data_IF_786782852001
#
_entry.id   IF_786782852001
#
_cell.length_a   1.000
_cell.length_b   1.000
_cell.length_c   1.000
_cell.angle_alpha   90.00
_cell.angle_beta   90.00
_cell.angle_gamma   90.00
#
_symmetry.space_group_name_H-M   'P 1'
#
loop_
_entity.id
_entity.type
_entity.pdbx_description
1 polymer ?
#
# COMPACT_ATOMS: atom_id res chain seq x y z
N UNK A 1 21.25 20.49 -20.93
CA UNK A 1 21.03 19.23 -20.42
C UNK A 1 19.78 18.79 -19.86
N UNK A 2 19.11 17.89 -20.60
CA UNK A 2 17.29 17.54 -20.41
C UNK A 2 18.02 16.34 -18.82
N UNK A 3 17.28 16.96 -17.66
CA UNK A 3 17.19 15.58 -16.53
C UNK A 3 16.15 15.07 -16.76
N UNK A 4 15.97 13.94 -17.23
CA UNK A 4 15.26 12.84 -17.47
C UNK A 4 15.05 12.59 -15.67
N UNK A 5 13.68 13.56 -15.45
CA UNK A 5 12.55 12.92 -14.50
C UNK A 5 12.42 11.27 -14.25
N UNK A 6 13.06 10.65 -13.43
CA UNK A 6 12.96 9.30 -13.57
C UNK A 6 11.48 9.37 -12.40
N UNK A 7 10.36 9.00 -12.94
CA UNK A 7 8.83 8.60 -12.57
C UNK A 7 9.23 8.01 -10.88
N UNK A 8 8.84 7.37 -10.18
CA UNK A 8 8.60 7.23 -9.10
C UNK A 8 8.10 6.07 -9.46
N UNK A 9 7.01 5.39 -10.56
CA UNK A 9 7.02 4.06 -11.46
C UNK A 9 7.99 3.40 -12.00
N UNK A 10 9.20 3.89 -12.20
CA UNK A 10 10.36 3.14 -12.67
C UNK A 10 11.54 2.57 -12.13
N UNK A 11 11.72 2.92 -10.51
CA UNK A 11 12.44 1.85 -9.99
C UNK A 11 11.44 1.21 -9.18
N UNK A 12 12.24 -0.07 -10.17
CA UNK A 12 12.06 -1.32 -10.23
C UNK A 12 12.07 -1.36 -8.25
N UNK A 13 10.97 -2.11 -7.51
CA UNK A 13 11.73 -2.38 -6.67
C UNK A 13 12.54 -3.64 -6.12
N UNK A 14 14.05 -3.35 -6.09
CA UNK A 14 14.70 -4.22 -5.62
C UNK A 14 15.02 -5.76 -4.88
N UNK A 15 15.27 -6.70 -5.45
CA UNK A 15 15.06 -8.16 -4.71
C UNK A 15 15.47 -7.84 -3.51
N UNK A 16 16.81 -6.99 -3.22
CA UNK A 16 17.53 -7.07 -1.88
C UNK A 16 16.06 -6.08 -0.74
N UNK A 17 15.67 -4.89 -1.45
CA UNK A 17 14.26 -4.57 -0.67
C UNK A 17 13.45 -4.70 -0.43
N UNK A 18 13.30 -6.47 -1.03
CA UNK A 18 11.92 -6.93 -0.70
C UNK A 18 12.43 -7.87 0.09
N UNK A 19 13.82 -8.84 0.50
CA UNK A 19 13.97 -9.49 1.45
C UNK A 19 14.42 -8.44 2.91
N UNK A 20 14.95 -7.60 2.75
CA UNK A 20 14.82 -7.22 3.97
C UNK A 20 13.50 -6.63 4.66
N UNK A 21 12.50 -6.37 3.62
CA UNK A 21 11.23 -5.97 4.29
C UNK A 21 10.70 -7.60 4.58
N UNK A 22 10.77 -8.46 3.90
CA UNK A 22 10.14 -9.68 4.52
C UNK A 22 10.87 -10.34 5.80
N UNK A 23 12.26 -9.77 6.07
CA UNK A 23 12.87 -10.24 7.49
C UNK A 23 12.06 -9.14 8.33
N UNK A 24 11.95 -7.90 7.66
CA UNK A 24 11.25 -7.14 9.11
C UNK A 24 10.02 -7.52 9.50
N UNK A 25 9.30 -7.73 8.22
CA UNK A 25 7.79 -8.60 9.05
C UNK A 25 7.85 -9.95 9.44
N UNK A 26 8.30 -11.04 9.53
CA UNK A 26 8.72 -12.41 10.14
C UNK A 26 9.26 -11.88 11.45
N UNK A 27 10.11 -10.77 11.55
CA UNK A 27 10.87 -10.37 12.76
C UNK A 27 9.57 -9.95 13.48
N UNK A 28 8.78 -8.79 12.92
CA UNK A 28 7.84 -7.86 13.80
C UNK A 28 6.02 -8.32 13.68
N UNK A 29 5.81 -9.17 12.29
CA UNK A 29 4.38 -9.98 12.85
C UNK A 29 3.35 -9.30 13.61
N UNK A 30 3.73 -10.34 14.88
CA UNK A 30 2.87 -10.75 15.87
C UNK A 30 2.91 -9.10 16.64
N UNK A 31 3.75 -8.61 16.74
CA UNK A 31 4.08 -7.12 17.59
C UNK A 31 3.00 -6.23 17.01
N UNK A 32 3.21 -6.33 15.63
CA UNK A 32 2.90 -5.09 14.73
C UNK A 32 0.85 -5.61 14.62
N UNK A 33 0.54 -6.77 14.62
CA UNK A 33 -0.74 -7.12 14.58
C UNK A 33 -1.32 -6.44 16.13
N UNK A 34 -0.69 -7.15 16.81
CA UNK A 34 -1.54 -6.51 18.09
C UNK A 34 -0.94 -5.54 18.36
N UNK A 35 -0.19 -4.03 18.12
CA UNK A 35 -0.69 -2.70 18.26
C UNK A 35 -1.23 -2.23 17.61
N UNK A 36 -2.03 -2.73 16.31
CA UNK A 36 -2.81 -2.71 14.83
C UNK A 36 -3.90 -2.62 15.89
N UNK A 37 -4.54 -4.03 16.20
CA UNK A 37 -5.96 -4.52 16.90
C UNK A 37 -5.67 -3.84 18.44
N UNK A 38 -5.12 -3.30 19.29
CA UNK A 38 -5.18 -2.63 20.29
C UNK A 38 -5.44 -1.02 19.87
N UNK A 39 -4.87 -0.56 18.44
CA UNK A 39 -4.97 0.87 18.09
C UNK A 39 -6.60 0.87 17.70
N UNK A 40 -7.30 -0.12 16.91
CA UNK A 40 -8.77 -0.40 16.29
C UNK A 40 -9.40 -0.44 17.44
N UNK A 41 -9.18 -1.24 18.52
CA UNK A 41 -10.16 -1.27 19.71
C UNK A 41 -10.54 0.08 20.68
N UNK A 42 -9.34 0.72 20.37
CA UNK A 42 -9.59 2.55 20.90
C UNK A 42 -9.94 3.52 20.01
N UNK A 43 -10.53 3.04 18.66
CA UNK A 43 -11.29 3.33 17.95
C UNK A 43 -12.56 2.89 17.65
N UNK A 44 -13.38 3.59 17.37
CA UNK A 44 -14.97 3.66 17.16
C UNK A 44 -14.98 2.09 16.50
N UNK A 45 -15.39 1.32 17.02
CA UNK A 45 -15.28 -0.25 16.03
C UNK A 45 -16.30 -0.45 14.74
N UNK A 46 -17.23 0.81 14.30
CA UNK A 46 -17.78 0.79 13.34
C UNK A 46 -17.30 0.46 11.95
N UNK A 47 -15.82 -0.05 11.77
CA UNK A 47 -15.02 -0.42 10.49
C UNK A 47 -15.49 -1.08 9.74
N UNK A 48 -15.51 -1.59 8.48
CA UNK A 48 -15.29 -2.47 7.97
C UNK A 48 -14.20 -2.73 7.31
N UNK A 49 -13.14 -1.76 7.05
CA UNK A 49 -12.01 -2.27 6.81
C UNK A 49 -11.06 -1.30 7.55
N UNK A 50 -9.63 -1.29 7.21
CA UNK A 50 -9.00 -0.03 8.89
C UNK A 50 -8.29 0.80 8.03
N UNK A 51 -8.63 0.95 6.66
CA UNK A 51 -8.28 2.21 6.17
C UNK A 51 -9.75 3.74 6.65
N UNK A 52 -10.76 2.95 7.00
CA UNK A 52 -11.95 3.47 7.58
C UNK A 52 -11.30 4.56 8.78
N UNK A 53 -10.65 3.43 9.54
CA UNK A 53 -10.11 4.38 11.10
C UNK A 53 -9.08 4.48 11.06
N UNK A 54 -8.59 4.88 9.77
CA UNK A 54 -7.45 5.99 9.88
C UNK A 54 -7.53 7.79 10.50
N UNK A 55 -8.86 7.51 9.97
CA UNK A 55 -9.18 9.45 10.52
C UNK A 55 -9.39 9.49 12.43
N UNK A 56 -9.97 8.44 12.96
CA UNK A 56 -10.00 8.06 13.83
C UNK A 56 -8.62 7.60 15.02
N UNK A 57 -8.23 6.98 14.27
CA UNK A 57 -6.64 6.59 14.96
C UNK A 57 -5.57 8.06 15.17
N UNK A 58 -5.47 8.91 13.83
CA UNK A 58 -5.01 10.43 13.75
C UNK A 58 -5.44 11.61 15.03
N UNK A 59 -6.89 11.45 15.13
CA UNK A 59 -6.80 12.04 16.26
C UNK A 59 -6.78 11.41 17.77
N UNK A 60 -7.21 9.84 17.77
CA UNK A 60 -6.87 8.99 19.06
C UNK A 60 -5.23 9.60 19.34
N UNK A 61 -4.43 9.37 18.30
CA UNK A 61 -2.38 10.14 18.51
C UNK A 61 -2.74 11.41 18.52
N UNK A 62 -3.96 12.10 18.15
CA UNK A 62 -3.45 13.43 19.07
C UNK A 62 -2.81 14.23 17.06
N UNK A 63 -2.51 13.82 16.01
CA UNK A 63 -2.08 13.88 15.04
C UNK A 63 -2.73 14.36 14.44
N UNK A 64 -2.14 15.50 13.71
CA UNK A 64 -2.99 16.29 12.70
C UNK A 64 -2.73 16.31 11.19
N UNK A 65 -3.89 16.31 9.95
CA UNK A 65 -3.23 16.33 8.77
C UNK A 65 -3.65 17.71 8.24
N UNK A 66 -2.79 18.05 7.78
CA UNK A 66 -2.00 19.06 7.32
C UNK A 66 -2.00 19.45 5.33
N UNK A 67 -2.04 20.24 4.68
CA UNK A 67 -1.47 20.20 3.37
C UNK A 67 -0.63 21.07 3.38
N UNK A 68 0.75 21.10 2.22
CA UNK A 68 1.64 21.72 2.20
C UNK A 68 2.62 21.30 0.79
N UNK A 69 3.59 21.88 0.39
CA UNK A 69 3.84 21.84 -0.51
C UNK A 69 5.54 21.25 -0.37
N UNK A 70 4.86 19.75 -0.99
CA UNK A 70 6.07 18.93 -0.67
C UNK A 70 7.28 18.74 -2.34
N UNK A 71 8.25 18.24 -1.96
CA UNK A 71 8.69 17.59 -3.36
C UNK A 71 8.48 16.52 -4.06
N UNK A 72 8.48 16.62 -5.55
CA UNK A 72 7.83 15.86 -6.63
C UNK A 72 7.67 14.44 -6.39
N UNK A 73 8.83 14.12 -5.76
CA UNK A 73 8.87 12.52 -5.00
C UNK A 73 8.36 12.03 -3.66
N UNK A 74 7.67 12.86 -3.13
CA UNK A 74 6.49 12.76 -2.10
C UNK A 74 5.14 13.01 -2.04
N UNK A 75 4.55 12.55 -1.39
CA UNK A 75 3.14 12.64 -1.06
C UNK A 75 2.82 12.70 0.15
N UNK A 76 3.05 12.28 1.00
CA UNK A 76 3.45 12.70 2.87
C UNK A 76 4.63 12.64 3.66
N UNK A 77 4.76 13.28 4.19
CA UNK A 77 5.64 13.54 5.04
C UNK A 77 5.25 13.69 6.93
N UNK A 78 6.08 13.37 7.86
CA UNK A 78 5.29 13.58 9.10
C UNK A 78 6.15 14.79 9.87
N UNK A 79 5.54 15.77 10.65
CA UNK A 79 6.68 16.54 11.07
C UNK A 79 6.09 16.01 12.55
N UNK A 80 7.34 15.40 13.57
CA UNK A 80 6.87 15.03 14.67
C UNK A 80 7.20 15.57 15.53
N UNK A 81 7.37 16.77 15.79
CA UNK A 81 7.25 17.96 16.89
C UNK A 81 6.20 18.59 17.14
N UNK A 82 5.66 18.76 15.85
CA UNK A 82 4.18 19.53 15.35
C UNK A 82 3.26 18.60 15.64
N UNK A 83 3.50 16.94 15.63
CA UNK A 83 2.35 15.80 15.40
C UNK A 83 1.62 16.52 14.12
N UNK A 84 2.11 16.70 13.26
CA UNK A 84 1.24 16.74 11.77
C UNK A 84 2.04 16.03 10.66
N UNK A 85 1.14 15.54 9.96
CA UNK A 85 1.03 14.33 8.64
C UNK A 85 0.61 15.47 7.85
N UNK A 86 1.68 15.95 6.79
CA UNK A 86 1.96 17.03 5.83
C UNK A 86 1.13 16.70 4.31
N UNK A 87 0.47 16.32 3.60
CA UNK A 87 -0.04 15.95 2.55
C UNK A 87 0.29 16.79 1.72
N UNK A 88 1.14 16.42 0.00
CA UNK A 88 1.33 17.13 -0.71
C UNK A 88 -0.08 18.15 -1.16
N UNK A 89 -0.05 18.90 -1.40
CA UNK A 89 -1.23 20.30 -1.97
C UNK A 89 -1.64 19.72 -3.01
N UNK A 90 -0.93 19.33 -4.14
CA UNK A 90 -0.52 18.85 -5.90
C UNK A 90 -0.85 17.61 -5.92
N UNK A 91 -1.20 16.96 -5.23
CA UNK A 91 -1.46 15.41 -5.42
C UNK A 91 -2.01 14.53 -6.39
N UNK A 92 -3.26 15.54 -6.71
CA UNK A 92 -4.21 15.36 -7.48
C UNK A 92 -3.86 15.38 -9.13
N UNK A 93 -2.76 16.78 -8.98
CA UNK A 93 -2.59 17.34 -10.49
C UNK A 93 -1.22 16.51 -10.78
N UNK A 94 -0.40 15.98 -9.94
CA UNK A 94 0.75 14.68 -10.02
C UNK A 94 0.16 13.54 -10.23
N UNK A 95 -0.67 12.98 -9.79
CA UNK A 95 -1.14 11.86 -10.37
C UNK A 95 -1.71 11.38 -11.76
N UNK A 96 -2.44 12.22 -12.33
CA UNK A 96 -3.28 12.05 -13.30
C UNK A 96 -4.59 11.68 -13.27
N UNK A 97 -4.89 10.79 -12.21
CA UNK A 97 -5.86 9.61 -12.09
C UNK A 97 -6.59 9.97 -10.82
N UNK A 98 -7.78 10.32 -11.00
CA UNK A 98 -8.26 10.77 -9.74
C UNK A 98 -9.10 9.29 -8.55
N UNK A 99 -9.39 8.12 -9.42
CA UNK A 99 -9.19 7.05 -8.55
C UNK A 99 -8.11 6.57 -7.93
N UNK A 100 -7.17 6.73 -8.59
CA UNK A 100 -5.95 6.47 -7.84
C UNK A 100 -5.48 7.24 -6.47
N UNK A 101 -5.84 8.56 -6.92
CA UNK A 101 -5.28 9.51 -5.91
C UNK A 101 -5.73 9.42 -4.14
N UNK A 102 -7.48 9.14 -4.06
CA UNK A 102 -7.78 9.08 -2.29
C UNK A 102 -6.71 7.47 -2.02
N UNK A 103 -6.36 6.68 -2.82
CA UNK A 103 -6.06 5.44 -2.29
C UNK A 103 -4.14 5.70 -2.15
N UNK A 104 -3.26 6.19 -2.71
CA UNK A 104 -2.35 6.88 -2.80
C UNK A 104 -2.23 7.42 -1.68
N UNK A 105 -3.25 8.41 -1.18
CA UNK A 105 -3.39 9.57 -0.18
C UNK A 105 -3.64 8.89 1.07
N UNK A 106 -4.57 7.68 1.08
CA UNK A 106 -4.48 6.64 2.31
C UNK A 106 -3.23 5.86 2.58
N UNK A 107 -2.36 4.99 1.89
CA UNK A 107 -1.46 4.82 1.22
C UNK A 107 -0.14 5.65 2.22
N UNK A 108 0.03 6.35 1.58
CA UNK A 108 1.22 7.56 2.08
C UNK A 108 0.82 7.95 3.52
N UNK A 109 -0.52 8.43 4.26
CA UNK A 109 -0.58 9.11 5.02
C UNK A 109 -0.98 7.39 6.53
N UNK A 110 -1.14 6.68 5.88
CA UNK A 110 -0.47 5.39 6.59
C UNK A 110 0.76 4.83 7.19
N UNK A 111 1.41 5.29 6.12
CA UNK A 111 2.79 5.47 6.16
C UNK A 111 3.52 6.07 6.93
N UNK A 112 2.94 7.51 7.23
CA UNK A 112 3.71 8.67 7.92
C UNK A 112 3.19 8.09 9.43
N UNK A 113 2.00 7.81 9.33
CA UNK A 113 0.99 7.36 10.86
C UNK A 113 1.92 6.06 11.37
N UNK A 114 2.81 5.25 10.53
CA UNK A 114 3.60 4.26 10.94
C UNK A 114 4.66 4.71 11.66
N UNK A 115 5.10 5.75 11.18
CA UNK A 115 6.49 6.42 11.59
C UNK A 115 6.05 7.23 12.95
N UNK A 116 4.71 8.02 13.12
CA UNK A 116 4.24 8.40 14.47
C UNK A 116 4.51 7.14 15.53
N UNK A 117 3.89 5.88 15.14
CA UNK A 117 3.66 4.85 16.31
C UNK A 117 4.62 4.12 16.47
N UNK A 118 5.71 4.34 15.66
CA UNK A 118 6.95 3.55 15.46
C UNK A 118 7.96 4.28 16.26
N UNK A 119 7.93 5.76 16.30
CA UNK A 119 8.90 6.14 17.03
C UNK A 119 9.03 6.56 18.83
N UNK A 120 8.28 6.08 18.93
CA UNK A 120 7.66 6.16 20.81
C UNK A 120 8.30 4.82 21.22
N UNK A 121 9.05 3.77 21.01
CA UNK A 121 9.19 2.80 21.22
C UNK A 121 10.39 3.00 21.79
N UNK A 122 11.03 2.42 22.83
CA UNK A 122 12.04 2.60 23.45
C UNK A 122 13.52 1.68 23.12
N UNK A 123 14.44 2.20 23.12
CA UNK A 123 16.19 1.53 22.43
C UNK A 123 16.16 1.61 20.87
N UNK A 124 15.54 3.01 20.26
CA UNK A 124 15.28 3.48 18.98
C UNK A 124 16.28 4.60 18.72
N UNK A 125 17.20 4.90 19.49
CA UNK A 125 18.29 6.44 19.37
C UNK A 125 19.37 5.41 18.51
N UNK A 126 19.39 5.90 17.56
CA UNK A 126 20.75 5.45 16.34
C UNK A 126 20.40 4.25 15.53
N UNK A 127 19.00 3.76 15.28
CA UNK A 127 18.80 2.95 13.88
C UNK A 127 18.93 3.64 12.59
N UNK A 128 19.35 3.17 11.92
CA UNK A 128 19.71 4.12 10.54
C UNK A 128 17.97 4.27 10.09
N UNK A 129 18.03 5.53 9.36
CA UNK A 129 16.82 5.90 8.69
C UNK A 129 15.86 4.78 7.63
N UNK A 130 17.39 4.00 6.89
CA UNK A 130 16.63 2.66 6.08
C UNK A 130 16.02 1.89 6.46
N UNK A 131 16.33 1.85 7.82
CA UNK A 131 15.42 0.77 8.75
C UNK A 131 14.22 0.96 9.51
N UNK A 132 13.66 2.39 9.59
CA UNK A 132 12.45 2.63 9.57
C UNK A 132 11.73 3.11 8.80
N UNK A 133 12.25 3.26 7.63
CA UNK A 133 11.52 3.22 6.31
C UNK A 133 10.86 1.80 6.26
N UNK A 134 11.69 0.93 6.27
CA UNK A 134 11.32 -0.54 5.87
C UNK A 134 10.09 -0.77 7.21
N UNK A 135 10.93 -0.79 8.45
CA UNK A 135 9.07 -0.79 9.58
C UNK A 135 8.45 0.05 9.10
N UNK A 136 8.57 1.51 8.63
CA UNK A 136 7.06 1.92 8.41
C UNK A 136 6.50 1.27 7.65
N UNK A 137 6.78 0.85 6.27
CA UNK A 137 6.31 0.11 4.92
C UNK A 137 5.60 -0.89 5.47
N UNK A 138 6.07 -1.93 6.16
CA UNK A 138 5.49 -3.14 6.71
C UNK A 138 4.53 -3.20 7.46
N UNK A 139 4.57 -2.05 8.47
CA UNK A 139 3.51 -1.78 9.11
C UNK A 139 2.41 -1.36 8.48
N UNK A 140 2.72 -0.64 7.52
CA UNK A 140 1.52 0.48 6.93
C UNK A 140 0.87 -1.08 6.02
N UNK A 141 2.12 -1.65 5.45
CA UNK A 141 0.99 -3.00 4.87
C UNK A 141 0.17 -3.56 5.72
N UNK A 142 0.75 -4.07 7.05
CA UNK A 142 -0.07 -4.84 7.64
C UNK A 142 -1.48 -4.02 8.39
N UNK A 143 -0.98 -2.82 8.63
CA UNK A 143 -2.01 -1.80 8.68
C UNK A 143 -3.37 -2.02 7.79
N UNK A 144 -2.92 -1.58 6.57
CA UNK A 144 -4.14 -1.48 5.71
C UNK A 144 -4.84 -2.72 4.94
N UNK A 145 -3.98 -3.92 5.17
CA UNK A 145 -4.47 -5.12 4.58
C UNK A 145 -4.17 -6.15 5.53
N UNK A 146 -4.81 -6.02 6.92
CA UNK A 146 -4.55 -6.79 7.55
C UNK A 146 -4.96 -8.29 7.28
N UNK A 147 -3.97 -9.16 7.61
CA UNK A 147 -3.85 -10.52 7.40
C UNK A 147 -4.91 -11.23 8.10
N UNK A 148 -5.35 -11.05 9.08
CA UNK A 148 -6.43 -11.25 9.84
C UNK A 148 -7.56 -11.00 9.22
N UNK A 149 -8.01 -9.99 9.07
CA UNK A 149 -9.00 -9.44 8.09
C UNK A 149 -8.97 -10.04 6.80
N UNK A 150 -8.28 -10.43 6.17
CA UNK A 150 -8.05 -10.73 4.63
C UNK A 150 -8.12 -12.47 4.13
N UNK A 151 -7.28 -13.06 5.48
CA UNK A 151 -7.15 -14.75 5.42
C UNK A 151 -8.38 -15.86 5.18
N UNK A 152 -9.36 -15.24 5.32
CA UNK A 152 -11.07 -15.95 5.27
C UNK A 152 -11.76 -15.13 3.69
N UNK A 153 -10.90 -14.77 3.40
CA UNK A 153 -11.36 -13.94 2.04
C UNK A 153 -12.04 -15.28 1.00
N UNK A 154 -13.20 -15.45 -0.09
CA UNK A 154 -12.73 -16.14 -1.32
C UNK A 154 -11.93 -16.47 -1.83
N UNK A 155 -11.13 -14.67 -2.46
CA UNK A 155 -10.15 -14.74 -3.16
C UNK A 155 -9.19 -15.20 -2.81
N UNK A 156 -8.67 -14.72 -1.42
CA UNK A 156 -7.62 -14.97 -0.67
C UNK A 156 -7.20 -16.80 -1.03
N UNK A 157 -8.49 -17.69 -0.26
CA UNK A 157 -8.21 -18.92 -0.48
C UNK A 157 -8.67 -19.73 -2.03
N UNK A 158 -8.98 -18.65 -2.74
CA UNK A 158 -8.94 -19.58 -4.00
C UNK A 158 -7.31 -18.86 -4.68
N UNK A 159 -6.63 -18.28 -4.72
CA UNK A 159 -5.26 -17.95 -5.03
C UNK A 159 -4.40 -18.45 -4.32
N UNK A 160 -4.25 -18.98 -3.23
CA UNK A 160 -3.58 -20.04 -1.81
C UNK A 160 -3.65 -21.05 -2.58
N UNK A 161 -5.01 -21.87 -2.49
CA UNK A 161 -4.61 -22.91 -3.53
C UNK A 161 -4.52 -23.18 -4.92
N UNK A 162 -4.04 -22.31 -5.29
CA UNK A 162 -3.27 -22.63 -6.85
C UNK A 162 -4.41 -22.66 -7.62
N UNK A 163 -4.02 -23.04 -9.40
CA UNK A 163 -4.85 -22.97 -10.02
C UNK A 163 -5.92 -21.90 -11.02
N UNK A 164 -5.86 -20.60 -10.10
CA UNK A 164 -7.12 -19.78 -10.58
C UNK A 164 -6.02 -19.22 -12.01
N UNK A 165 -6.43 -18.86 -13.07
CA UNK A 165 -6.29 -18.62 -14.37
C UNK A 165 -5.40 -16.87 -13.57
N UNK A 166 -4.36 -16.70 -14.30
CA UNK A 166 -3.43 -15.29 -14.17
C UNK A 166 -4.81 -14.35 -14.38
N UNK A 167 -5.49 -13.98 -15.13
CA UNK A 167 -6.49 -12.74 -15.73
C UNK A 167 -7.72 -12.96 -14.33
N UNK A 168 -8.31 -14.17 -13.72
CA UNK A 168 -8.81 -14.60 -12.74
C UNK A 168 -8.35 -14.01 -11.44
N UNK A 169 -6.68 -14.32 -11.38
CA UNK A 169 -6.05 -13.85 -9.78
C UNK A 169 -5.94 -12.11 -10.01
N UNK A 170 -5.87 -11.44 -11.66
CA UNK A 170 -5.97 -10.13 -11.48
C UNK A 170 -7.30 -9.54 -10.89
N UNK A 171 -8.35 -10.27 -11.09
CA UNK A 171 -9.37 -9.54 -11.27
C UNK A 171 -9.63 -9.57 -9.53
N UNK A 172 -9.32 -10.61 -9.32
CA UNK A 172 -9.74 -10.66 -7.30
C UNK A 172 -9.02 -9.87 -6.73
N UNK A 173 -7.67 -10.01 -6.96
CA UNK A 173 -6.65 -8.55 -6.43
C UNK A 173 -7.66 -7.03 -6.77
N UNK A 174 -8.08 -6.83 -7.94
CA UNK A 174 -8.81 -5.47 -8.24
C UNK A 174 -10.23 -5.75 -7.11
N UNK A 175 -10.45 -6.23 -7.12
CA UNK A 175 -11.95 -6.61 -6.39
C UNK A 175 -11.50 -6.08 -4.72
N UNK A 176 -10.19 -7.10 -4.63
CA UNK A 176 -9.77 -7.06 -2.88
C UNK A 176 -9.03 -5.28 -2.82
N UNK A 177 -8.48 -5.05 -3.91
CA UNK A 177 -8.07 -3.32 -3.34
C UNK A 177 -9.10 -2.61 -3.11
N UNK A 178 -10.05 -2.75 -3.77
CA UNK A 178 -11.60 -1.82 -3.90
C UNK A 178 -12.31 -1.92 -2.80
N UNK A 179 -12.15 -3.30 -2.46
CA UNK A 179 -12.71 -3.70 -1.19
C UNK A 179 -12.42 -2.49 0.17
N UNK A 180 -11.13 -3.02 -0.09
CA UNK A 180 -9.59 -2.38 1.29
C UNK A 180 -9.38 -0.90 1.03
N UNK A 181 -10.18 -0.32 -0.38
CA UNK A 181 -9.50 0.96 -0.55
C UNK A 181 -7.86 1.59 -1.08
N UNK A 182 -7.37 0.55 -1.70
CA UNK A 182 -5.64 0.68 -1.59
C UNK A 182 -5.46 0.54 -3.30
N UNK A 183 -4.61 0.84 -3.65
CA UNK A 183 -3.96 0.00 -5.02
C UNK A 183 -3.52 -1.35 -4.96
N UNK A 184 -4.03 -1.67 -6.46
CA UNK A 184 -2.91 -3.11 -6.45
C UNK A 184 -1.90 -3.06 -6.51
N UNK A 185 -1.14 -2.24 -6.78
CA UNK A 185 0.04 -2.67 -6.22
C UNK A 185 0.05 -2.63 -5.03
N UNK A 186 -0.08 -1.96 -4.20
CA UNK A 186 0.28 -1.88 -2.73
C UNK A 186 -0.75 -2.94 -2.15
N UNK A 187 -1.64 -4.07 -2.20
CA UNK A 187 -2.17 -5.13 -2.14
C UNK A 187 -0.75 -6.25 -2.59
N UNK A 188 -0.67 -5.95 -3.66
CA UNK A 188 0.22 -7.03 -4.35
C UNK A 188 1.31 -7.02 -3.17
N UNK A 189 1.94 -6.06 -2.97
CA UNK A 189 3.09 -5.66 -2.03
C UNK A 189 3.41 -6.66 -0.60
N UNK A 190 1.70 -6.46 -0.29
CA UNK A 190 1.31 -7.12 1.26
C UNK A 190 0.96 -8.10 1.08
N UNK A 191 0.62 -8.95 -0.12
CA UNK A 191 0.41 -10.44 -0.23
C UNK A 191 2.22 -11.15 -0.80
N UNK A 192 2.69 -10.44 -1.41
CA UNK A 192 4.20 -10.80 -1.29
C UNK A 192 4.84 -11.21 0.19
N UNK A 193 4.49 -10.29 0.50
CA UNK A 193 5.08 -9.85 2.35
C UNK A 193 4.35 -10.90 3.01
N UNK A 194 3.18 -11.28 2.65
CA UNK A 194 2.62 -12.65 3.71
C UNK A 194 2.78 -14.06 3.30
N UNK A 195 3.48 -13.95 1.61
CA UNK A 195 4.00 -15.39 1.50
C UNK A 195 3.00 -15.94 0.55
N UNK A 196 1.88 -15.10 0.06
CA UNK A 196 0.25 -15.28 -0.33
C UNK A 196 1.01 -15.36 -2.08
N UNK A 197 1.63 -14.53 -2.65
CA UNK A 197 2.10 -14.20 -4.11
C UNK A 197 3.58 -14.43 -3.95
N UNK A 198 4.47 -14.51 -4.74
CA UNK A 198 5.90 -14.94 -5.50
C UNK A 198 5.84 -13.55 -5.87
N UNK A 199 7.08 -13.10 -5.17
CA UNK A 199 7.65 -11.78 -5.98
C UNK A 199 7.89 -11.40 -7.02
N UNK A 200 6.95 -10.30 -7.50
CA UNK A 200 6.94 -10.11 -8.90
C UNK A 200 6.04 -10.69 -9.92
N UNK A 201 4.99 -11.91 -9.33
CA UNK A 201 4.38 -12.48 -9.93
C UNK A 201 3.73 -11.88 -11.03
N UNK A 202 2.89 -10.80 -10.87
CA UNK A 202 2.26 -9.92 -11.69
C UNK A 202 3.53 -8.51 -12.75
N UNK A 203 4.73 -8.81 -12.42
CA UNK A 203 5.15 -7.99 -13.09
C UNK A 203 4.61 -8.62 -14.71
N UNK A 204 4.11 -7.38 -15.07
CA UNK A 204 3.95 -7.69 -16.72
C UNK A 204 4.80 -7.54 -17.32
N UNK A 205 5.62 -8.66 -18.04
CA UNK A 205 5.98 -9.01 -18.95
C UNK A 205 6.06 -8.00 -20.14
N UNK A 206 7.24 -6.94 -19.61
CA UNK A 206 7.40 -6.30 -20.92
C UNK A 206 8.00 -6.61 -22.01
N UNK A 207 7.82 -7.95 -22.42
CA UNK A 207 7.96 -8.44 -23.77
C UNK A 207 7.07 -8.40 -24.77
N UNK A 208 6.55 -7.36 -25.01
CA UNK A 208 5.86 -6.93 -26.23
C UNK A 208 6.13 -5.65 -26.50
N UNK A 209 7.24 -5.07 -26.82
CA UNK A 209 7.17 -3.67 -27.82
C UNK A 209 5.39 -2.94 -28.27
N UNK A 210 4.92 -2.08 -27.56
CA UNK A 210 3.70 -1.93 -28.56
C UNK A 210 4.28 -1.30 -29.62
N UNK A 211 3.31 -2.18 -30.98
CA UNK A 211 3.20 -1.86 -31.88
C UNK A 211 1.81 -0.70 -31.69
N UNK A 212 2.47 0.30 -32.08
CA UNK A 212 1.91 1.69 -32.38
C UNK A 212 0.22 1.05 -32.64
N UNK A 213 -0.47 1.94 -31.65
CA UNK A 213 -2.23 1.94 -31.73
C UNK A 213 -3.02 2.81 -30.47
N UNK A 214 -3.66 3.64 -30.68
CA UNK A 214 -4.46 4.21 -29.55
C UNK A 214 -5.45 3.28 -29.11
N UNK A 215 -5.77 2.20 -29.82
CA UNK A 215 -7.21 0.87 -29.23
C UNK A 215 -6.80 0.35 -27.94
N UNK A 216 -5.74 -0.18 -27.77
CA UNK A 216 -5.63 -1.32 -26.38
C UNK A 216 -5.67 -1.10 -25.25
N UNK A 217 -6.36 0.22 -24.67
CA UNK A 217 -7.08 0.56 -22.88
C UNK A 217 -8.40 0.40 -23.19
N UNK A 218 -9.07 0.48 -24.11
CA UNK A 218 -10.62 -0.80 -24.15
C UNK A 218 -10.78 -1.95 -24.13
N UNK A 219 -9.70 -2.89 -24.73
CA UNK A 219 -9.45 -3.93 -24.39
C UNK A 219 -9.79 -4.76 -23.65
N UNK A 220 -8.78 -4.42 -22.28
CA UNK A 220 -8.64 -5.05 -21.11
C UNK A 220 -9.57 -4.70 -19.77
N UNK A 221 -9.94 -3.70 -20.35
CA UNK A 221 -11.36 -3.00 -19.31
C UNK A 221 -12.93 -4.01 -19.76
N UNK A 222 -13.07 -4.24 -21.51
CA UNK A 222 -13.78 -5.01 -22.01
C UNK A 222 -13.68 -6.27 -21.94
N UNK A 223 -13.00 -7.28 -22.07
CA UNK A 223 -12.46 -8.41 -21.84
C UNK A 223 -13.23 -8.72 -20.10
N UNK A 224 -12.56 -7.51 -19.06
CA UNK A 224 -13.21 -7.88 -17.71
C UNK A 224 -14.50 -7.97 -17.86
N UNK A 225 -15.42 -7.15 -18.97
CA UNK A 225 -17.02 -6.87 -18.59
C UNK A 225 -17.45 -8.20 -19.16
N UNK A 226 -16.91 -8.40 -20.42
CA UNK A 226 -17.50 -9.64 -21.19
C UNK A 226 -17.65 -11.27 -20.12
N UNK A 227 -16.35 -11.45 -19.42
CA UNK A 227 -16.37 -12.95 -18.19
C UNK A 227 -16.60 -12.42 -17.06
N UNK A 228 -17.48 -11.21 -16.28
CA UNK A 228 -18.34 -11.30 -15.55
C UNK A 228 -19.63 -11.35 -15.59
N UNK A 229 -20.18 -11.08 -17.43
CA UNK A 229 -21.15 -11.66 -17.24
C UNK A 229 -21.56 -12.95 -18.35
N UNK A 230 -21.08 -13.97 -18.20
CA UNK A 230 -21.13 -15.01 -18.38
C UNK A 230 -21.14 -16.30 -17.88
#
# INVERSE_FOLDING_TARGET
>A
MKKQTILPSEIKPSAAGFRNRQGCYHKHRHTYNRTILELLENADNNWQVTGQALRQLLDALEVRLAQAYLPPDRWAEVDYDARVIRVATDLEAQLHHPDATQRVLIESIAHELAHVVLKHKPGRDGLKKANWEVEATVWAYQFLVPWFLIEDRPEIRAIRKGGVKPNHQLAYLYDLADWLGVTVSFLQRALELYGILEYGALEFRKSARPRSGPDKVRYLLEDSRRAVNA
#
